data_IF_015231641744
#
_entry.id   IF_015231641744
#
_cell.length_a   1.000
_cell.length_b   1.000
_cell.length_c   1.000
_cell.angle_alpha   90.00
_cell.angle_beta   90.00
_cell.angle_gamma   90.00
#
_symmetry.space_group_name_H-M   'P 1'
#
loop_
_entity.id
_entity.type
_entity.pdbx_description
1 polymer ?
#
# COMPACT_ATOMS: atom_id res chain seq x y z
N UNK A 1 15.77 64.10 1.28
CA UNK A 1 14.68 63.17 2.33
C UNK A 1 13.82 62.14 0.88
N UNK A 2 13.84 62.36 -0.24
CA UNK A 2 13.20 61.19 -0.83
C UNK A 2 13.97 60.40 -2.17
N UNK A 3 14.82 59.63 -1.60
CA UNK A 3 15.57 58.87 -2.16
C UNK A 3 15.64 57.98 -1.59
N UNK A 4 15.79 57.68 0.37
CA UNK A 4 16.04 56.36 0.64
C UNK A 4 14.78 55.51 0.93
N UNK A 5 13.67 56.08 0.70
CA UNK A 5 12.20 55.13 0.99
C UNK A 5 12.12 54.20 -0.34
N UNK A 6 12.29 54.41 -1.60
CA UNK A 6 12.65 53.41 -2.68
C UNK A 6 13.11 52.38 -2.58
N UNK A 7 14.12 52.49 -1.58
CA UNK A 7 15.24 51.31 -1.67
C UNK A 7 14.57 50.46 -0.96
N UNK A 8 13.84 50.79 0.56
CA UNK A 8 13.18 49.75 1.09
C UNK A 8 11.99 49.03 0.89
N UNK A 9 11.01 49.79 -0.01
CA UNK A 9 10.08 49.30 -0.59
C UNK A 9 10.80 48.14 -1.86
N UNK A 10 11.31 47.93 -2.80
CA UNK A 10 12.16 47.54 -3.30
C UNK A 10 12.87 46.12 -2.85
N UNK A 11 13.27 45.95 -1.89
CA UNK A 11 13.97 44.97 -0.92
C UNK A 11 13.04 44.33 -0.29
N UNK A 12 12.22 44.73 -0.14
CA UNK A 12 10.66 43.94 0.77
C UNK A 12 9.57 43.26 -0.22
N UNK A 13 9.71 43.98 -1.56
CA UNK A 13 9.06 43.04 -2.63
C UNK A 13 9.90 42.15 -2.93
N UNK A 14 11.31 42.18 -3.36
CA UNK A 14 11.91 40.79 -3.61
C UNK A 14 11.89 39.92 -2.30
N UNK A 15 12.17 39.98 -1.25
CA UNK A 15 12.16 39.20 -0.01
C UNK A 15 10.60 38.58 -0.19
N UNK A 16 9.19 39.37 -0.20
CA UNK A 16 8.18 38.53 -0.51
C UNK A 16 8.08 37.41 -2.02
N UNK A 17 8.83 38.04 -2.43
CA UNK A 17 8.73 37.40 -3.78
C UNK A 17 9.59 36.08 -3.73
N UNK A 18 10.52 36.11 -3.26
CA UNK A 18 11.41 34.76 -2.91
C UNK A 18 11.08 33.77 -1.77
N UNK A 19 9.66 34.11 -1.01
CA UNK A 19 9.14 33.72 -0.18
C UNK A 19 8.01 33.26 -0.40
N UNK A 20 7.57 33.82 -1.21
CA UNK A 20 6.38 32.81 -2.25
C UNK A 20 7.04 31.64 -3.49
N UNK A 21 8.13 32.17 -3.97
CA UNK A 21 8.88 31.06 -4.48
C UNK A 21 9.05 30.16 -4.06
N UNK A 22 9.67 29.69 -2.72
CA UNK A 22 9.96 28.68 -1.80
C UNK A 22 8.40 27.85 -1.17
N UNK A 23 7.15 28.49 -1.14
CA UNK A 23 6.01 27.76 -1.09
C UNK A 23 5.71 27.10 -2.02
N UNK A 24 6.08 27.02 -3.10
CA UNK A 24 5.29 26.49 -4.62
C UNK A 24 6.07 24.79 -4.71
N UNK A 25 7.60 24.68 -4.03
CA UNK A 25 8.39 23.45 -4.56
C UNK A 25 7.99 22.12 -3.72
N UNK A 26 6.86 22.07 -2.91
CA UNK A 26 6.24 21.12 -2.19
C UNK A 26 5.09 20.70 -2.08
N UNK A 27 4.09 21.04 -3.16
CA UNK A 27 2.61 21.18 -3.24
C UNK A 27 1.92 19.66 -2.92
N UNK A 28 1.17 19.46 -1.82
CA UNK A 28 0.99 18.16 -1.70
C UNK A 28 -0.11 18.18 -2.59
N UNK A 29 -0.84 16.56 -2.99
CA UNK A 29 -1.71 16.49 -4.20
C UNK A 29 -2.52 15.55 -3.57
N UNK A 30 -3.54 15.92 -2.45
CA UNK A 30 -4.26 15.25 -2.09
C UNK A 30 -5.84 14.89 -2.59
N UNK A 31 -6.60 14.49 -2.75
CA UNK A 31 -7.84 13.96 -3.01
C UNK A 31 -7.89 14.00 -4.63
N UNK A 32 -8.91 14.63 -5.38
CA UNK A 32 -9.08 14.99 -6.61
C UNK A 32 -8.27 16.44 -6.40
N UNK A 33 -7.20 15.95 -7.38
CA UNK A 33 -6.14 17.28 -7.29
C UNK A 33 -6.12 17.62 -8.94
N UNK A 34 -6.93 16.93 -9.37
CA UNK A 34 -7.05 17.45 -11.07
C UNK A 34 -8.48 17.32 -11.58
N UNK A 35 -8.99 17.76 -11.93
CA UNK A 35 -10.01 17.71 -12.99
C UNK A 35 -10.17 16.42 -13.97
N UNK A 36 -10.56 16.10 -13.96
CA UNK A 36 -10.76 14.54 -15.28
C UNK A 36 -10.50 15.01 -16.38
N UNK A 37 -10.85 15.87 -17.03
CA UNK A 37 -10.55 16.43 -18.40
C UNK A 37 -8.99 16.81 -18.05
N UNK A 38 -8.45 17.54 -17.06
CA UNK A 38 -7.28 18.13 -17.26
C UNK A 38 -6.43 16.40 -16.73
N UNK A 39 -6.43 15.65 -15.78
CA UNK A 39 -5.67 14.51 -15.83
C UNK A 39 -5.79 13.31 -17.17
N UNK A 40 -6.86 13.71 -17.51
CA UNK A 40 -7.12 13.26 -19.33
C UNK A 40 -5.83 13.64 -20.14
N UNK A 41 -5.68 15.02 -20.37
CA UNK A 41 -4.68 15.26 -21.07
C UNK A 41 -3.20 15.19 -20.44
N UNK A 42 -2.77 15.24 -18.99
CA UNK A 42 -1.55 14.84 -19.16
C UNK A 42 -1.50 13.62 -18.86
N UNK A 43 -1.98 12.65 -19.11
CA UNK A 43 -2.17 10.99 -19.37
C UNK A 43 -1.58 11.15 -20.96
N UNK A 44 -2.34 11.59 -21.80
CA UNK A 44 -1.56 11.48 -23.18
C UNK A 44 -0.60 12.19 -23.49
N UNK A 45 -0.46 13.53 -22.65
CA UNK A 45 1.03 14.26 -22.67
C UNK A 45 2.32 13.54 -22.30
N UNK A 46 1.90 12.81 -20.97
CA UNK A 46 3.05 11.68 -20.45
C UNK A 46 3.20 10.35 -21.25
N UNK A 47 2.18 10.05 -21.83
CA UNK A 47 2.26 8.81 -22.79
C UNK A 47 2.92 9.17 -24.30
N UNK A 48 3.20 10.20 -24.91
CA UNK A 48 3.70 10.99 -25.94
C UNK A 48 5.33 11.12 -25.08
N UNK A 49 5.75 11.24 -24.20
CA UNK A 49 6.91 11.78 -23.97
C UNK A 49 8.18 10.19 -23.97
N UNK A 50 7.60 9.47 -24.06
CA UNK A 50 8.27 8.41 -23.73
C UNK A 50 7.81 7.61 -25.21
N UNK A 51 8.92 6.76 -26.06
CA UNK A 51 7.93 5.74 -26.87
C UNK A 51 8.84 4.24 -26.97
N UNK A 52 9.96 4.26 -25.94
CA UNK A 52 10.99 3.13 -26.08
C UNK A 52 11.07 2.86 -24.75
N UNK A 53 10.99 1.20 -24.11
CA UNK A 53 11.34 0.58 -23.17
C UNK A 53 12.61 1.48 -22.58
N UNK A 54 13.27 1.86 -22.98
CA UNK A 54 14.74 3.25 -22.43
C UNK A 54 13.93 4.56 -22.15
N UNK A 55 13.29 4.68 -22.67
CA UNK A 55 12.95 6.02 -22.35
C UNK A 55 11.73 6.17 -21.12
N UNK A 56 10.75 5.14 -20.99
CA UNK A 56 10.10 4.83 -20.27
C UNK A 56 10.64 4.52 -18.66
N UNK A 57 12.28 3.75 -18.89
CA UNK A 57 12.83 3.19 -18.00
C UNK A 57 13.70 3.91 -17.27
N UNK A 58 14.08 5.55 -17.60
CA UNK A 58 14.66 6.93 -17.17
C UNK A 58 12.97 7.87 -16.77
N UNK A 59 12.21 7.17 -16.59
CA UNK A 59 10.65 7.86 -16.54
C UNK A 59 10.39 7.49 -15.60
N UNK A 60 10.71 6.01 -15.33
CA UNK A 60 10.23 5.55 -14.28
C UNK A 60 11.41 5.33 -12.93
N UNK A 61 12.65 5.80 -13.23
CA UNK A 61 13.78 6.29 -12.19
C UNK A 61 13.23 7.43 -11.44
N UNK A 62 12.77 8.65 -12.29
CA UNK A 62 13.02 9.97 -12.07
C UNK A 62 11.51 9.62 -10.90
N UNK A 63 10.75 8.55 -11.09
CA UNK A 63 9.19 8.70 -10.55
C UNK A 63 9.81 8.16 -8.88
N UNK A 64 10.66 6.82 -9.08
CA UNK A 64 10.81 6.12 -8.38
C UNK A 64 11.63 7.18 -6.92
N UNK A 65 12.54 7.49 -7.52
CA UNK A 65 13.31 8.79 -7.27
C UNK A 65 12.93 9.80 -5.75
N UNK A 66 11.58 10.28 -6.88
CA UNK A 66 10.57 11.49 -6.26
C UNK A 66 9.72 10.90 -5.08
N UNK A 67 9.40 9.22 -5.38
CA UNK A 67 8.62 8.50 -4.28
C UNK A 67 9.84 8.51 -3.22
N UNK A 68 10.69 7.98 -3.14
CA UNK A 68 11.60 7.78 -2.19
C UNK A 68 12.01 9.40 -1.68
N UNK A 69 12.38 9.97 -1.92
CA UNK A 69 12.85 11.41 -1.44
C UNK A 69 11.46 11.82 -0.75
N UNK A 70 10.23 12.20 -1.32
CA UNK A 70 9.08 12.98 -1.23
C UNK A 70 8.61 11.89 -0.02
N UNK A 71 8.79 10.56 0.36
CA UNK A 71 8.24 9.66 1.51
C UNK A 71 9.56 9.86 2.45
N UNK A 72 11.10 10.72 2.39
CA UNK A 72 11.86 10.63 3.12
C UNK A 72 12.48 8.83 3.62
N UNK A 73 12.05 7.89 2.83
CA UNK A 73 12.63 6.56 2.71
C UNK A 73 13.94 6.80 2.93
N UNK A 74 14.87 7.34 1.98
CA UNK A 74 16.17 7.54 2.42
C UNK A 74 16.53 7.66 3.64
N UNK A 75 15.81 8.52 4.79
CA UNK A 75 16.53 8.87 6.37
C UNK A 75 15.76 8.03 7.22
N UNK A 76 14.96 6.39 6.56
CA UNK A 76 14.56 5.89 7.42
C UNK A 76 15.82 4.90 7.98
N UNK A 77 15.66 4.25 9.36
CA UNK A 77 16.54 3.78 9.72
C UNK A 77 16.83 2.21 9.01
N UNK A 78 18.16 1.80 8.64
CA UNK A 78 18.27 0.33 8.02
C UNK A 78 17.21 -0.65 8.96
N UNK A 79 16.82 -1.80 7.86
CA UNK A 79 15.85 -2.80 8.62
C UNK A 79 16.37 -3.81 8.71
N UNK A 80 17.68 -3.56 9.51
CA UNK A 80 18.63 -5.17 10.05
C UNK A 80 18.49 -5.39 11.50
N UNK A 81 17.31 -4.70 12.13
CA UNK A 81 16.96 -5.26 13.34
C UNK A 81 16.12 -6.16 13.82
N UNK A 82 16.43 -7.00 14.97
CA UNK A 82 15.43 -7.65 14.91
C UNK A 82 13.97 -7.76 15.34
N UNK A 83 13.11 -8.51 14.67
CA UNK A 83 11.50 -8.65 14.91
C UNK A 83 10.94 -8.20 16.16
N UNK A 84 11.69 -8.95 16.96
CA UNK A 84 11.03 -8.92 18.49
C UNK A 84 10.01 -9.52 18.62
N UNK A 85 9.55 -10.48 17.93
CA UNK A 85 7.93 -11.12 17.50
C UNK A 85 7.01 -11.25 18.88
N UNK A 86 6.34 -10.68 18.61
CA UNK A 86 5.08 -11.33 19.78
C UNK A 86 4.08 -12.01 19.20
N UNK A 87 3.87 -13.59 19.08
CA UNK A 87 2.56 -14.17 18.84
C UNK A 87 2.00 -14.68 20.19
N UNK A 88 0.50 -14.49 20.22
CA UNK A 88 -0.19 -15.46 20.74
C UNK A 88 -1.70 -15.85 20.53
N UNK A 89 -2.49 -16.41 20.69
CA UNK A 89 -4.16 -16.56 20.43
C UNK A 89 -3.76 -17.40 19.59
N UNK A 90 -3.13 -18.02 18.91
CA UNK A 90 -3.07 -19.34 18.14
C UNK A 90 -4.77 -19.90 17.95
N UNK A 91 -5.22 -19.92 16.96
CA UNK A 91 -6.79 -20.84 17.00
C UNK A 91 -6.95 -21.21 15.76
N UNK A 92 -7.00 -22.70 15.80
CA UNK A 92 -7.18 -23.48 15.01
C UNK A 92 -8.68 -23.40 13.71
N UNK A 93 -9.14 -22.47 12.99
CA UNK A 93 -10.36 -22.44 11.85
C UNK A 93 -10.52 -24.07 11.37
N UNK A 94 -11.18 -23.37 10.45
CA UNK A 94 -11.60 -24.42 9.07
C UNK A 94 -11.00 -24.10 8.17
N UNK A 95 -9.71 -24.99 8.21
CA UNK A 95 -8.54 -25.40 6.95
C UNK A 95 -7.49 -24.24 7.29
N UNK A 96 -7.26 -23.08 7.94
CA UNK A 96 -6.71 -22.43 8.50
C UNK A 96 -6.53 -22.33 9.81
N UNK A 97 -5.30 -20.97 10.34
CA UNK A 97 -4.75 -20.91 11.55
C UNK A 97 -4.68 -19.44 11.64
N UNK A 98 -5.05 -18.84 12.71
CA UNK A 98 -5.06 -17.50 12.79
C UNK A 98 -4.70 -17.07 14.35
N UNK A 99 -3.69 -16.07 13.96
CA UNK A 99 -2.49 -16.01 15.42
C UNK A 99 -2.34 -14.01 15.53
N UNK A 100 -2.15 -13.82 16.87
CA UNK A 100 -2.34 -12.07 17.17
C UNK A 100 -0.91 -12.01 17.04
N UNK A 101 -0.02 -11.17 16.35
CA UNK A 101 0.74 -10.78 16.02
C UNK A 101 1.38 -9.15 16.09
N UNK A 102 2.38 -8.87 16.77
CA UNK A 102 3.46 -7.73 16.59
C UNK A 102 4.91 -8.29 16.12
N UNK A 103 5.29 -7.42 15.47
CA UNK A 103 6.59 -7.36 15.03
C UNK A 103 7.17 -5.68 14.99
N UNK A 104 8.62 -5.78 15.70
CA UNK A 104 9.45 -4.39 16.08
C UNK A 104 9.68 -3.90 14.61
N UNK A 105 9.10 -2.89 14.21
CA UNK A 105 9.68 -2.30 12.88
C UNK A 105 11.13 -1.37 13.47
N UNK A 106 10.80 -0.74 14.05
CA UNK A 106 12.46 -0.06 14.19
C UNK A 106 12.36 -0.28 15.67
N UNK A 107 13.51 0.36 16.79
CA UNK A 107 13.54 -0.20 18.05
C UNK A 107 12.35 0.47 18.64
N UNK A 108 11.55 0.19 19.40
CA UNK A 108 10.35 0.61 20.67
C UNK A 108 9.13 0.68 19.62
N UNK A 109 9.35 0.91 18.35
CA UNK A 109 7.73 0.81 17.27
C UNK A 109 7.56 -0.41 16.81
N UNK A 110 6.25 -0.92 17.13
CA UNK A 110 5.38 -2.49 16.63
C UNK A 110 4.26 -1.85 15.69
N UNK A 111 4.82 -2.89 14.94
CA UNK A 111 3.72 -3.55 13.75
C UNK A 111 2.73 -4.19 14.39
N UNK A 112 1.56 -4.21 14.35
CA UNK A 112 0.27 -5.30 14.92
C UNK A 112 -0.49 -5.50 13.92
N UNK A 113 -1.03 -6.64 14.43
CA UNK A 113 -1.67 -7.71 12.99
C UNK A 113 -2.06 -8.85 13.65
N UNK A 114 -2.89 -9.73 12.08
CA UNK A 114 -2.70 -11.13 12.53
C UNK A 114 -2.44 -11.61 11.87
N UNK A 115 -1.58 -12.85 11.69
CA UNK A 115 -0.81 -13.79 10.79
C UNK A 115 -1.89 -15.02 10.60
N UNK A 116 -2.50 -15.12 9.24
CA UNK A 116 -3.56 -16.34 8.77
C UNK A 116 -2.21 -17.17 8.03
N UNK A 117 -2.63 -18.10 8.49
CA UNK A 117 -1.64 -19.70 7.51
C UNK A 117 -2.20 -20.93 7.49
N UNK A 118 -2.27 -21.71 6.45
CA UNK A 118 -3.21 -22.99 5.87
C UNK A 118 -2.81 -23.80 7.31
N UNK A 119 -3.68 -24.69 7.36
CA UNK A 119 -3.68 -25.48 8.24
C UNK A 119 -3.10 -26.92 7.32
N UNK A 120 -1.70 -26.56 7.38
CA UNK A 120 -0.74 -27.56 7.03
C UNK A 120 -0.35 -28.90 7.36
N UNK A 121 -0.65 -30.15 7.30
CA UNK A 121 0.14 -31.03 8.26
C UNK A 121 1.15 -31.84 7.10
N UNK A 122 1.83 -30.92 5.93
CA UNK A 122 2.60 -31.42 5.07
C UNK A 122 4.25 -30.85 5.56
N UNK A 123 5.22 -31.37 6.27
CA UNK A 123 6.21 -30.80 7.17
C UNK A 123 7.23 -30.26 5.10
N UNK A 124 7.57 -29.21 5.31
CA UNK A 124 8.83 -28.55 4.73
C UNK A 124 8.08 -27.93 3.30
N UNK A 125 6.65 -27.94 3.14
CA UNK A 125 6.35 -27.27 2.45
C UNK A 125 5.93 -25.88 2.39
N UNK A 126 6.78 -24.69 1.93
CA UNK A 126 6.97 -23.44 1.75
C UNK A 126 5.74 -22.83 1.08
N UNK A 127 5.03 -21.68 1.77
CA UNK A 127 3.73 -21.34 1.49
C UNK A 127 4.62 -19.72 0.49
N UNK A 128 3.06 -18.88 -0.13
CA UNK A 128 3.53 -17.61 -0.79
C UNK A 128 3.01 -17.05 0.14
N UNK A 129 4.08 -15.86 0.55
CA UNK A 129 3.38 -14.89 1.67
C UNK A 129 2.67 -13.66 0.93
N UNK A 130 1.46 -13.13 1.58
CA UNK A 130 0.55 -11.87 1.06
C UNK A 130 0.65 -10.95 2.29
N UNK A 131 0.73 -10.02 1.65
CA UNK A 131 0.14 -8.45 2.12
C UNK A 131 -1.08 -8.42 2.23
N UNK A 132 -1.96 -8.82 3.36
CA UNK A 132 -3.61 -7.81 2.96
C UNK A 132 -3.21 -6.03 3.86
N UNK A 133 -3.44 -5.50 3.13
CA UNK A 133 -3.63 -4.22 3.44
C UNK A 133 -4.75 -3.76 3.76
N UNK A 134 -5.59 -3.12 4.56
CA UNK A 134 -6.98 -2.79 4.45
C UNK A 134 -7.09 -1.21 4.49
N UNK A 135 -8.24 -0.65 4.21
CA UNK A 135 -8.29 0.84 3.65
C UNK A 135 -9.04 1.72 4.66
N UNK A 136 -9.09 2.61 4.70
CA UNK A 136 -9.98 3.40 5.61
C UNK A 136 -11.75 3.02 6.46
N UNK A 137 -12.08 3.04 7.43
CA UNK A 137 -12.77 2.78 7.92
C UNK A 137 -12.66 2.72 9.60
N UNK A 138 -14.17 1.91 10.23
CA UNK A 138 -13.79 1.85 11.54
C UNK A 138 -13.04 0.76 11.78
N UNK A 139 -12.08 0.17 12.61
CA UNK A 139 -11.18 -1.08 12.97
C UNK A 139 -11.57 -1.86 11.86
N UNK A 140 -10.51 -1.10 10.65
CA UNK A 140 -11.18 -2.40 9.08
C UNK A 140 -10.32 -3.69 9.42
N UNK A 141 -9.17 -3.87 9.91
CA UNK A 141 -8.20 -5.05 10.57
C UNK A 141 -9.24 -6.22 10.96
N UNK A 142 -10.31 -5.61 11.66
CA UNK A 142 -10.87 -6.09 12.33
C UNK A 142 -12.39 -6.90 11.76
N UNK A 143 -12.46 -6.27 10.78
CA UNK A 143 -13.91 -5.75 9.75
C UNK A 143 -14.54 -7.26 9.27
N UNK A 144 -15.39 -7.95 8.31
CA UNK A 144 -15.66 -8.48 7.81
C UNK A 144 -14.63 -8.78 6.66
N UNK A 145 -14.40 -7.74 5.54
CA UNK A 145 -14.06 -7.80 4.90
C UNK A 145 -12.30 -8.34 4.41
N UNK A 146 -11.87 -8.31 5.53
CA UNK A 146 -10.22 -8.49 5.88
C UNK A 146 -9.92 -9.69 6.67
N UNK A 147 -10.81 -10.36 7.40
CA UNK A 147 -10.82 -11.18 7.98
C UNK A 147 -11.29 -12.36 6.80
N UNK A 148 -12.40 -12.39 5.94
CA UNK A 148 -12.55 -13.04 5.16
C UNK A 148 -11.50 -13.15 4.07
N UNK A 149 -11.18 -12.49 3.12
CA UNK A 149 -10.28 -12.77 2.54
C UNK A 149 -8.49 -13.11 2.76
N UNK A 150 -8.35 -13.05 4.16
CA UNK A 150 -6.80 -13.56 4.91
C UNK A 150 -7.55 -15.00 5.00
N UNK A 151 -8.18 -15.45 5.79
CA UNK A 151 -8.61 -16.57 5.60
C UNK A 151 -8.85 -17.22 4.32
N UNK A 152 -9.58 -16.77 3.27
CA UNK A 152 -9.81 -17.47 2.01
C UNK A 152 -8.16 -17.90 1.68
N UNK A 153 -7.58 -16.83 1.72
CA UNK A 153 -5.54 -16.82 1.34
C UNK A 153 -5.35 -18.15 1.89
N UNK A 154 -5.42 -17.74 3.14
CA UNK A 154 -4.94 -18.81 4.29
C UNK A 154 -5.26 -20.34 3.84
N UNK A 155 -6.27 -20.38 3.60
CA UNK A 155 -7.34 -21.86 3.48
C UNK A 155 -6.60 -22.04 2.10
N UNK A 156 -6.41 -21.46 1.12
CA UNK A 156 -6.11 -21.83 -0.03
C UNK A 156 -4.54 -22.17 -0.41
N UNK A 157 -3.74 -21.89 0.64
CA UNK A 157 -2.67 -22.38 1.28
C UNK A 157 -1.34 -20.71 0.76
N UNK A 158 -2.24 -19.70 1.48
CA UNK A 158 -0.96 -18.79 1.44
C UNK A 158 -0.28 -18.59 3.34
N UNK A 159 0.63 -18.05 3.69
CA UNK A 159 0.56 -17.16 4.73
C UNK A 159 0.28 -15.87 4.83
N UNK A 160 -0.41 -15.14 5.43
CA UNK A 160 -1.00 -13.97 5.31
C UNK A 160 -0.91 -13.26 6.05
N UNK A 161 -0.44 -11.72 6.12
CA UNK A 161 -0.33 -10.78 7.04
C UNK A 161 -0.97 -9.63 6.87
N UNK A 162 -2.21 -9.82 7.50
CA UNK A 162 -3.23 -8.49 7.56
C UNK A 162 -2.61 -7.82 8.92
N UNK A 163 -2.08 -6.63 8.57
CA UNK A 163 -1.75 -5.83 10.12
C UNK A 163 -2.36 -4.29 9.48
N UNK A 164 -1.93 -3.54 10.87
CA UNK A 164 -2.78 -2.69 11.08
C UNK A 164 -1.86 -1.10 10.37
N UNK A 165 -2.92 0.07 9.47
CA UNK A 165 -1.99 1.10 9.59
C UNK A 165 -1.99 1.69 10.40
N UNK A 166 -0.93 2.75 10.82
CA UNK A 166 -1.19 3.59 11.79
C UNK A 166 -2.15 4.03 12.51
N UNK A 167 -2.45 4.41 13.70
CA UNK A 167 -3.31 4.79 14.37
C UNK A 167 -4.53 4.12 14.52
N UNK A 168 -4.38 3.17 13.62
CA UNK A 168 -5.85 1.59 13.44
C UNK A 168 -5.59 0.40 14.04
N UNK A 169 -6.33 0.28 14.74
CA UNK A 169 -6.39 -1.07 15.11
C UNK A 169 -5.51 -0.97 16.52
N UNK A 170 -4.59 -2.18 16.87
CA UNK A 170 -3.70 -1.90 18.04
C UNK A 170 -2.45 -1.18 17.79
N UNK A 171 -2.43 -0.79 16.34
CA UNK A 171 -1.16 0.40 16.22
C UNK A 171 -1.31 2.24 16.74
N UNK A 172 -1.69 1.59 18.42
CA UNK A 172 -1.91 2.79 18.85
C UNK A 172 -0.99 4.10 19.19
N UNK A 173 0.57 3.62 19.05
CA UNK A 173 1.60 4.17 19.23
C UNK A 173 1.44 5.75 19.14
N UNK A 174 0.88 6.39 17.71
CA UNK A 174 0.87 7.29 17.18
C UNK A 174 -0.61 7.44 16.73
N UNK A 175 -0.82 9.03 16.35
CA UNK A 175 -2.29 9.18 15.70
C UNK A 175 -2.29 9.06 14.11
N UNK A 176 -3.03 8.59 13.55
CA UNK A 176 -3.01 8.24 11.89
C UNK A 176 -2.74 9.42 11.29
N UNK A 177 -3.05 10.58 11.25
CA UNK A 177 -3.37 11.91 10.91
C UNK A 177 -1.59 12.46 10.56
N UNK A 178 -0.57 11.79 11.43
CA UNK A 178 0.65 12.68 11.45
C UNK A 178 0.84 12.51 9.91
N UNK A 179 2.11 13.82 10.02
CA UNK A 179 3.27 14.28 8.69
C UNK A 179 4.07 12.85 7.97
N UNK A 180 4.22 12.05 9.09
CA UNK A 180 5.16 10.85 8.19
C UNK A 180 4.19 9.93 7.97
N UNK A 181 2.99 9.95 7.87
CA UNK A 181 1.96 9.08 7.58
C UNK A 181 2.48 7.73 6.68
N UNK A 182 2.65 8.95 5.30
CA UNK A 182 3.05 7.81 4.57
C UNK A 182 4.35 7.00 4.80
N UNK A 183 5.49 7.65 5.29
CA UNK A 183 6.89 7.45 5.60
C UNK A 183 6.94 5.60 6.43
N UNK A 184 6.02 6.19 7.73
CA UNK A 184 5.91 5.14 8.30
C UNK A 184 5.67 3.79 8.08
N UNK A 185 3.81 4.16 7.16
CA UNK A 185 3.17 2.57 6.33
C UNK A 185 4.13 2.02 5.76
N UNK A 186 5.04 2.79 4.89
CA UNK A 186 5.73 2.57 3.75
C UNK A 186 6.38 1.78 4.28
N UNK A 187 7.55 2.48 5.28
CA UNK A 187 8.79 1.25 6.02
C UNK A 187 8.10 0.27 6.98
N UNK A 188 6.49 0.21 7.39
CA UNK A 188 6.33 -1.01 8.07
C UNK A 188 5.94 -2.19 7.47
N UNK A 189 5.52 -1.98 6.23
CA UNK A 189 5.02 -2.53 5.09
C UNK A 189 6.31 -3.46 4.13
N UNK A 190 7.33 -2.71 3.96
CA UNK A 190 8.84 -3.20 4.09
C UNK A 190 9.11 -4.07 5.01
N UNK A 191 9.42 -3.72 5.99
CA UNK A 191 9.46 -4.13 7.64
C UNK A 191 8.85 -5.75 7.19
N UNK A 192 7.34 -5.48 7.04
CA UNK A 192 7.02 -7.19 6.98
C UNK A 192 6.55 -8.37 5.74
N UNK A 193 6.97 -7.84 4.87
CA UNK A 193 7.98 -8.78 3.56
C UNK A 193 9.15 -8.95 4.35
N UNK A 194 10.33 -8.21 5.06
CA UNK A 194 11.79 -8.91 5.94
C UNK A 194 11.09 -9.73 6.62
N UNK A 195 10.36 -9.61 7.07
CA UNK A 195 9.11 -10.74 8.60
C UNK A 195 8.76 -11.68 7.72
N UNK A 196 8.09 -12.02 6.71
CA UNK A 196 7.15 -12.75 5.61
C UNK A 196 8.92 -13.73 5.56
N UNK A 197 9.59 -13.14 4.17
CA UNK A 197 11.29 -14.01 4.01
C UNK A 197 11.34 -14.48 4.53
N UNK A 198 11.74 -13.93 6.22
CA UNK A 198 12.56 -14.58 7.23
C UNK A 198 11.81 -15.97 8.04
N UNK A 199 10.82 -16.05 7.19
CA UNK A 199 9.84 -17.32 7.91
C UNK A 199 10.41 -18.58 7.49
N UNK A 200 10.56 -19.65 8.36
CA UNK A 200 10.85 -20.94 7.72
C UNK A 200 9.85 -21.43 6.69
N UNK A 201 8.70 -21.13 6.78
CA UNK A 201 6.95 -21.67 5.79
C UNK A 201 6.42 -21.05 5.06
N UNK A 202 7.70 -19.59 4.63
CA UNK A 202 7.29 -18.73 3.30
C UNK A 202 8.49 -19.02 2.44
N UNK A 203 7.66 -18.91 1.00
CA UNK A 203 8.63 -18.71 -0.49
C UNK A 203 8.99 -17.68 -0.39
N UNK A 204 10.30 -17.05 -0.12
CA UNK A 204 10.09 -15.86 -0.29
C UNK A 204 10.75 -15.26 -1.47
N UNK A 205 10.38 -16.15 -2.57
CA UNK A 205 10.18 -15.86 -4.01
C UNK A 205 8.73 -15.70 -4.22
N UNK A 206 7.62 -15.76 -3.65
CA UNK A 206 6.50 -15.42 -3.72
C UNK A 206 5.38 -14.67 -3.20
N UNK A 207 5.62 -13.25 -2.88
CA UNK A 207 5.52 -12.35 -1.85
C UNK A 207 4.27 -11.33 -3.19
N UNK A 208 3.20 -11.47 -2.31
CA UNK A 208 2.08 -10.59 -3.16
C UNK A 208 1.62 -9.33 -2.26
N UNK A 209 0.81 -8.49 -2.87
CA UNK A 209 0.21 -7.81 -2.08
C UNK A 209 -0.97 -7.39 -2.52
N UNK A 210 -2.12 -7.16 -1.76
CA UNK A 210 -3.59 -6.78 -2.02
C UNK A 210 -4.14 -5.62 -0.74
N UNK A 211 -5.00 -4.69 -1.26
CA UNK A 211 -5.62 -3.93 -0.30
C UNK A 211 -6.52 -2.82 -1.24
N UNK A 212 -7.37 -2.25 -0.90
CA UNK A 212 -8.34 -1.59 -0.92
C UNK A 212 -7.94 -0.18 -0.68
N UNK A 213 -8.54 0.82 -1.38
CA UNK A 213 -8.44 2.63 -0.96
C UNK A 213 -7.24 3.31 -0.25
N UNK A 214 -7.47 3.19 0.94
CA UNK A 214 -5.49 3.05 1.67
C UNK A 214 -4.69 2.18 1.50
N UNK A 215 -5.29 1.09 1.27
CA UNK A 215 -4.21 0.02 1.46
C UNK A 215 -4.29 -0.44 -0.06
N UNK A 216 -4.97 0.10 -1.11
CA UNK A 216 -4.65 0.22 -2.66
C UNK A 216 -3.16 1.20 -3.00
N UNK A 217 -2.85 2.56 -2.39
CA UNK A 217 -2.50 3.40 -2.51
C UNK A 217 -0.96 2.36 -1.75
N UNK A 218 -0.88 1.95 -0.50
CA UNK A 218 0.22 0.92 -0.13
C UNK A 218 0.68 -0.52 -0.82
N UNK A 219 -0.38 -0.97 -1.52
CA UNK A 219 0.01 -1.36 -2.63
C UNK A 219 0.61 -1.04 -3.77
N UNK A 220 0.37 -0.07 -4.33
CA UNK A 220 1.38 0.52 -5.41
C UNK A 220 2.32 0.95 -5.13
N UNK A 221 2.82 1.49 -4.16
CA UNK A 221 4.00 2.74 -3.61
C UNK A 221 4.76 1.50 -2.71
N UNK A 222 4.02 0.53 -2.11
CA UNK A 222 5.40 -0.85 -2.11
C UNK A 222 5.96 -1.53 -3.42
N UNK A 223 4.87 -1.71 -4.49
CA UNK A 223 4.98 -2.33 -5.22
C UNK A 223 5.84 -1.71 -6.06
N UNK A 224 5.91 -0.30 -6.62
CA UNK A 224 6.78 0.94 -6.93
C UNK A 224 8.49 0.68 -6.40
N UNK A 225 8.45 0.21 -5.07
CA UNK A 225 9.65 0.80 -4.32
C UNK A 225 10.48 -0.40 -3.56
N UNK A 226 9.17 -1.90 -3.89
CA UNK A 226 9.57 -2.94 -3.67
C UNK A 226 10.02 -3.90 -4.22
N UNK A 227 11.36 -4.64 -5.33
CA UNK A 227 11.37 -5.54 -5.98
C UNK A 227 10.63 -7.37 -5.89
N UNK A 228 10.81 -6.69 -4.30
CA UNK A 228 10.22 -8.32 -3.66
C UNK A 228 8.76 -8.90 -3.89
N UNK A 229 7.92 -7.80 -4.08
CA UNK A 229 6.52 -8.31 -4.74
C UNK A 229 6.37 -8.37 -5.84
N UNK A 230 5.99 -9.91 -5.71
CA UNK A 230 6.39 -10.91 -7.11
C UNK A 230 4.14 -9.95 -8.05
N UNK A 231 3.52 -10.13 -7.31
CA UNK A 231 2.22 -10.06 -7.26
C UNK A 231 1.63 -8.84 -6.93
N UNK A 232 0.63 -7.95 -7.46
CA UNK A 232 0.01 -6.55 -7.12
C UNK A 232 -1.34 -6.92 -7.43
N UNK A 233 -2.01 -6.51 -6.25
CA UNK A 233 -3.60 -6.38 -7.05
C UNK A 233 -4.01 -4.89 -5.95
N UNK A 234 -4.13 -3.64 -6.18
CA UNK A 234 -4.54 -2.34 -5.82
C UNK A 234 -6.15 -2.31 -6.25
N UNK A 235 -7.22 -2.23 -5.08
CA UNK A 235 -8.42 -2.92 -5.46
C UNK A 235 -9.13 -1.22 -5.27
N UNK A 236 -9.76 -0.73 -6.43
CA UNK A 236 -10.37 0.89 -6.04
C UNK A 236 -9.17 1.84 -5.43
N UNK A 237 -8.16 1.75 -5.89
CA UNK A 237 -7.43 3.27 -5.79
C UNK A 237 -6.71 3.73 -6.92
N UNK A 238 -6.29 3.05 -8.35
CA UNK A 238 -5.90 3.38 -9.15
C UNK A 238 -6.66 4.23 -10.20
N UNK A 239 -6.33 5.56 -9.95
CA UNK A 239 -6.47 7.03 -11.19
C UNK A 239 -6.20 7.80 -11.33
N UNK A 240 -6.38 8.03 -12.25
CA UNK A 240 -5.42 9.76 -12.87
C UNK A 240 -5.45 10.74 -12.23
N UNK A 241 -6.53 11.16 -11.43
CA UNK A 241 -7.11 12.26 -11.10
C UNK A 241 -7.63 12.77 -9.44
N UNK A 242 -7.20 11.71 -8.58
CA UNK A 242 -7.91 11.57 -7.44
C UNK A 242 -6.32 10.24 -7.06
N UNK A 243 -5.92 11.26 -5.98
CA UNK A 243 -4.51 10.76 -5.49
C UNK A 243 -4.76 10.12 -3.95
N UNK A 244 -5.47 10.09 -3.37
CA UNK A 244 -6.24 9.58 -2.13
C UNK A 244 -6.46 11.47 -1.03
N UNK A 245 -7.83 10.88 -0.48
CA UNK A 245 -8.19 11.81 0.70
C UNK A 245 -7.32 12.31 1.95
N UNK A 246 -5.97 11.25 2.26
CA UNK A 246 -5.28 11.31 3.53
C UNK A 246 -4.22 11.04 3.62
N UNK A 247 -3.63 12.13 4.85
CA UNK A 247 -2.33 12.28 4.46
C UNK A 247 -1.53 11.11 4.78
N UNK A 248 -1.49 9.70 4.69
CA UNK A 248 -1.25 8.44 4.57
C UNK A 248 -1.34 8.14 3.28
N UNK A 249 -1.77 8.71 2.53
CA UNK A 249 -1.63 8.68 0.82
C UNK A 249 -1.15 9.62 -0.07
N UNK A 250 -1.50 10.66 0.55
CA UNK A 250 -0.75 12.13 -0.73
C UNK A 250 -0.41 12.68 0.36
N UNK A 251 -0.01 13.01 1.29
CA UNK A 251 0.22 13.93 2.21
C UNK A 251 1.46 14.44 2.55
N UNK A 252 2.19 13.65 1.43
CA UNK A 252 3.51 14.28 1.42
C UNK A 252 4.20 14.09 -0.03
N UNK A 253 5.15 15.11 -0.50
CA UNK A 253 5.32 15.43 -2.25
C UNK A 253 5.81 14.21 -2.92
N UNK A 254 5.06 13.11 -2.98
CA UNK A 254 5.29 12.04 -3.74
C UNK A 254 4.77 12.28 -4.95
N UNK A 255 3.87 12.92 -5.55
CA UNK A 255 3.14 13.17 -6.74
C UNK A 255 3.82 14.18 -7.36
N UNK A 256 4.33 15.27 -6.63
CA UNK A 256 5.03 16.23 -7.83
C UNK A 256 5.62 16.89 -6.29
N UNK A 257 7.18 17.59 -7.19
CA UNK A 257 8.13 18.41 -6.35
C UNK A 257 8.36 19.09 -7.29
N UNK A 258 9.71 19.68 -6.93
CA UNK A 258 10.44 20.70 -8.05
C UNK A 258 11.23 19.63 -9.20
N UNK A 259 11.28 18.69 -9.02
CA UNK A 259 12.30 17.70 -9.97
C UNK A 259 11.05 16.42 -10.75
N UNK A 260 9.89 16.09 -9.92
CA UNK A 260 8.96 15.60 -10.49
C UNK A 260 7.69 15.66 -10.60
N UNK A 261 6.50 15.32 -11.78
CA UNK A 261 5.48 15.09 -11.28
C UNK A 261 4.50 13.79 -12.15
N UNK A 262 3.80 13.02 -11.42
CA UNK A 262 3.09 12.10 -11.03
C UNK A 262 1.97 11.95 -10.66
N UNK A 263 1.58 10.43 -11.00
CA UNK A 263 0.23 10.24 -10.53
C UNK A 263 0.07 8.60 -10.68
N UNK A 264 -0.98 8.35 -9.62
CA UNK A 264 -1.68 6.86 -9.03
C UNK A 264 -0.91 5.93 -10.19
N UNK A 265 -1.31 6.33 -11.61
CA UNK A 265 -1.15 5.24 -12.82
C UNK A 265 0.06 5.04 -13.25
N UNK A 266 0.81 5.67 -13.22
CA UNK A 266 2.10 5.89 -13.57
C UNK A 266 3.09 5.25 -12.27
N UNK A 267 2.24 5.34 -10.98
CA UNK A 267 3.42 4.61 -10.00
C UNK A 267 2.94 2.99 -10.29
N UNK A 268 1.29 2.78 -9.94
CA UNK A 268 1.04 1.53 -10.40
C UNK A 268 1.86 0.69 -11.84
N UNK A 269 2.15 1.39 -13.00
CA UNK A 269 3.19 1.20 -14.10
C UNK A 269 4.67 0.86 -13.55
N UNK A 270 4.88 1.20 -12.47
CA UNK A 270 6.22 0.82 -11.73
C UNK A 270 6.16 -0.92 -11.50
N UNK A 271 5.32 -1.30 -11.54
CA UNK A 271 5.21 -3.04 -11.14
C UNK A 271 5.32 -3.98 -12.36
N UNK A 272 5.73 -3.15 -13.77
CA UNK A 272 6.26 -3.52 -14.59
C UNK A 272 7.92 -4.50 -14.59
N UNK A 273 8.20 -5.57 -15.14
CA UNK A 273 6.92 -6.83 -15.79
C UNK A 273 6.37 -7.68 -14.73
N UNK A 274 5.93 -7.40 -13.46
CA UNK A 274 5.46 -8.63 -12.48
C UNK A 274 4.17 -8.43 -12.90
N UNK A 275 3.15 -9.23 -12.43
CA UNK A 275 1.86 -9.59 -12.45
C UNK A 275 1.20 -8.40 -11.83
N UNK A 276 0.05 -7.65 -12.64
CA UNK A 276 -0.74 -6.93 -11.72
C UNK A 276 -2.17 -6.72 -12.17
N UNK A 277 -2.81 -7.04 -11.25
CA UNK A 277 -4.43 -6.98 -11.21
C UNK A 277 -4.91 -5.79 -11.03
N UNK A 278 -5.70 -4.85 -11.45
CA UNK A 278 -6.06 -3.39 -10.81
C UNK A 278 -7.91 -3.83 -10.91
N UNK A 279 -8.47 -3.82 -10.10
CA UNK A 279 -9.29 -3.87 -9.04
C UNK A 279 -10.53 -2.96 -9.43
N UNK A 280 -11.79 -2.43 -10.26
CA UNK A 280 -11.85 -0.91 -10.13
C UNK A 280 -13.53 -1.03 -10.24
N UNK A 281 -14.59 -0.33 -10.24
CA UNK A 281 -15.40 0.02 -9.80
C UNK A 281 -16.02 1.41 -10.50
N UNK A 282 -17.57 1.30 -10.86
CA UNK A 282 -18.30 2.48 -11.32
C UNK A 282 -18.91 3.50 -10.41
N UNK A 283 -18.74 3.30 -9.09
CA UNK A 283 -19.22 4.25 -8.44
C UNK A 283 -17.84 5.14 -7.58
N UNK A 284 -16.73 4.84 -7.80
CA UNK A 284 -15.81 5.87 -7.16
C UNK A 284 -14.89 6.58 -8.24
N UNK A 285 -13.75 6.48 -8.09
CA UNK A 285 -12.67 7.42 -8.81
C UNK A 285 -12.38 6.64 -9.78
N UNK A 286 -12.84 5.42 -9.66
CA UNK A 286 -11.86 4.50 -10.30
C UNK A 286 -12.62 4.18 -11.51
N UNK A 287 -13.71 4.50 -11.83
CA UNK A 287 -14.89 4.63 -12.92
C UNK A 287 -14.44 4.27 -14.28
N UNK A 288 -13.09 5.03 -14.86
CA UNK A 288 -12.58 5.42 -15.72
C UNK A 288 -11.30 4.56 -16.14
N UNK A 289 -11.18 3.47 -15.59
CA UNK A 289 -9.78 3.04 -15.74
C UNK A 289 -9.65 2.07 -16.28
N UNK A 290 -10.93 1.23 -17.32
CA UNK A 290 -11.20 0.76 -18.49
C UNK A 290 -10.30 1.65 -19.95
N UNK A 291 -10.82 2.73 -19.78
CA UNK A 291 -10.38 3.71 -20.45
C UNK A 291 -9.56 4.71 -20.41
N UNK A 292 -8.94 5.13 -19.23
CA UNK A 292 -8.45 5.73 -18.90
C UNK A 292 -6.50 5.39 -18.25
N UNK A 293 -6.68 5.02 -17.71
CA UNK A 293 -5.65 4.62 -16.78
C UNK A 293 -5.02 3.00 -17.38
N UNK A 294 -5.93 2.10 -17.42
CA UNK A 294 -5.61 0.69 -17.94
C UNK A 294 -4.57 0.81 -19.49
N UNK A 295 -5.44 1.65 -20.47
CA UNK A 295 -4.57 2.06 -21.85
C UNK A 295 -3.13 2.07 -21.75
N UNK A 296 -2.65 3.14 -20.48
CA UNK A 296 -1.61 3.51 -20.54
C UNK A 296 -0.58 2.82 -19.75
N UNK A 297 -1.29 1.91 -18.93
CA UNK A 297 -0.35 0.97 -17.81
C UNK A 297 -0.34 -0.57 -19.14
N UNK A 298 -1.20 -0.76 -20.09
CA UNK A 298 -0.63 -1.69 -21.04
C UNK A 298 0.35 -1.34 -22.20
N UNK A 299 0.53 0.43 -22.51
CA UNK A 299 1.38 0.84 -23.44
C UNK A 299 2.36 0.65 -22.51
N UNK A 300 2.97 0.68 -21.23
CA UNK A 300 4.27 0.14 -20.48
C UNK A 300 4.34 -1.23 -20.14
N UNK A 301 3.74 -1.90 -20.19
CA UNK A 301 3.67 -3.59 -20.46
C UNK A 301 4.39 -3.60 -21.33
N UNK A 302 3.39 -3.11 -22.75
CA UNK A 302 3.80 -3.30 -24.14
C UNK A 302 5.43 -3.39 -24.49
N UNK A 303 6.54 -3.07 -23.46
CA UNK A 303 7.55 -2.14 -23.63
C UNK A 303 8.28 -3.54 -23.37
N UNK A 304 7.43 -4.90 -22.85
CA UNK A 304 8.19 -5.27 -21.80
C UNK A 304 8.06 -6.70 -22.52
N UNK A 305 7.04 -7.01 -23.49
CA UNK A 305 6.56 -7.84 -24.07
C UNK A 305 5.92 -9.13 -22.67
N UNK A 306 4.81 -8.11 -21.63
CA UNK A 306 4.46 -8.29 -20.83
C UNK A 306 2.79 -8.02 -20.74
N UNK A 307 2.08 -7.70 -21.92
CA UNK A 307 1.13 -7.33 -21.76
C UNK A 307 -0.28 -8.14 -20.97
N UNK A 308 -0.05 -9.20 -21.16
CA UNK A 308 -0.35 -10.59 -20.64
C UNK A 308 -0.47 -10.69 -18.94
N UNK A 309 0.32 -9.80 -18.14
CA UNK A 309 0.18 -10.36 -16.93
C UNK A 309 0.20 -8.84 -16.75
N UNK A 310 -0.60 -8.02 -17.00
CA UNK A 310 -1.60 -6.73 -16.49
C UNK A 310 -3.03 -6.87 -17.07
N UNK A 311 -4.29 -6.78 -15.85
CA UNK A 311 -5.75 -6.60 -16.68
C UNK A 311 -6.13 -5.79 -16.13
N UNK A 312 -7.36 -5.70 -16.21
CA UNK A 312 -8.36 -4.96 -15.31
C UNK A 312 -9.70 -5.58 -14.82
N UNK A 313 -10.02 -5.77 -14.44
CA UNK A 313 -11.68 -6.48 -13.74
C UNK A 313 -12.49 -5.00 -12.95
N UNK A 314 -13.38 -4.54 -13.94
CA UNK A 314 -14.10 -3.56 -13.68
C UNK A 314 -15.67 -4.00 -13.87
N UNK A 315 -16.10 -3.18 -12.51
CA UNK A 315 -17.78 -3.85 -11.74
C UNK A 315 -18.55 -3.02 -11.86
N UNK A 316 -18.64 -2.53 -13.19
CA UNK A 316 -19.38 -0.75 -13.76
C UNK A 316 -20.82 -0.42 -12.44
N UNK A 317 -21.86 -1.53 -12.41
CA UNK A 317 -22.61 -1.46 -10.74
C UNK A 317 -22.43 -1.53 -9.30
N UNK A 318 -21.10 -1.70 -8.85
CA UNK A 318 -20.34 -1.54 -8.05
C UNK A 318 -19.86 -0.75 -7.56
N UNK A 319 -19.70 0.21 -5.94
CA UNK A 319 -19.38 1.14 -5.14
C UNK A 319 -17.90 0.38 -4.56
N UNK A 320 -17.44 1.97 -4.23
CA UNK A 320 -16.15 1.46 -3.19
C UNK A 320 -15.87 0.80 -2.15
N UNK A 321 -15.49 -0.74 -2.43
CA UNK A 321 -15.44 -1.62 -1.59
C UNK A 321 -15.05 -2.81 -1.54
N UNK A 322 -14.34 -3.59 -0.64
CA UNK A 322 -13.37 -4.86 -0.89
C UNK A 322 -14.77 -5.92 -1.19
N UNK A 323 -15.94 -5.84 -1.73
CA UNK A 323 -16.94 -6.27 -1.86
C UNK A 323 -16.82 -8.59 -2.02
N UNK A 324 -17.82 -9.43 -2.55
CA UNK A 324 -17.45 -10.55 -2.51
C UNK A 324 -16.93 -10.62 -3.71
N UNK A 325 -17.82 -10.06 -4.99
CA UNK A 325 -17.19 -9.83 -6.69
C UNK A 325 -15.35 -9.88 -6.63
N UNK A 326 -15.29 -8.70 -5.63
CA UNK A 326 -13.95 -8.01 -5.87
C UNK A 326 -13.47 -9.26 -5.41
N UNK A 327 -13.91 -9.92 -4.16
CA UNK A 327 -12.54 -10.81 -3.74
C UNK A 327 -12.43 -12.04 -4.57
N UNK A 328 -13.89 -12.92 -5.55
CA UNK A 328 -13.85 -13.28 -6.19
C UNK A 328 -12.39 -13.24 -7.13
N UNK A 329 -12.31 -11.98 -7.98
CA UNK A 329 -11.30 -11.97 -9.24
C UNK A 329 -10.26 -11.78 -8.18
N UNK A 330 -10.09 -11.49 -7.27
CA UNK A 330 -8.94 -11.29 -6.64
C UNK A 330 -8.16 -12.76 -5.83
N UNK A 331 -9.00 -13.95 -5.76
CA UNK A 331 -8.61 -14.99 -5.64
C UNK A 331 -8.18 -15.44 -6.50
N UNK A 332 -9.00 -15.67 -7.80
CA UNK A 332 -9.14 -16.11 -8.96
C UNK A 332 -7.24 -15.47 -9.89
N UNK A 333 -6.64 -14.28 -9.62
CA UNK A 333 -5.69 -13.79 -9.98
C UNK A 333 -4.45 -14.18 -9.20
N UNK A 334 -4.91 -14.06 -7.57
CA UNK A 334 -3.41 -14.80 -6.69
C UNK A 334 -3.18 -16.25 -7.14
N UNK A 335 -4.35 -16.80 -6.91
CA UNK A 335 -4.29 -18.57 -7.47
C UNK A 335 -3.61 -18.82 -8.42
N UNK A 336 -3.77 -18.13 -9.58
CA UNK A 336 -2.94 -18.50 -10.70
C UNK A 336 -1.31 -18.03 -10.89
N UNK A 337 -1.18 -16.80 -10.18
CA UNK A 337 0.42 -16.22 -10.31
C UNK A 337 1.43 -17.06 -8.83
N UNK A 338 0.59 -17.12 -7.81
CA UNK A 338 1.50 -17.51 -6.74
C UNK A 338 0.68 -19.33 -6.54
N UNK A 339 0.28 -19.76 -7.38
CA UNK A 339 -0.25 -21.25 -7.28
C UNK A 339 -1.04 -21.75 -6.04
N UNK A 340 -1.52 -20.89 -5.33
CA UNK A 340 -2.77 -21.02 -4.55
C UNK A 340 -3.50 -22.45 -5.19
N UNK A 341 -4.30 -23.52 -4.16
CA UNK A 341 -4.76 -24.03 -4.08
C UNK A 341 -6.73 -23.36 -4.16
N UNK A 342 -7.08 -23.12 -5.38
CA UNK A 342 -8.43 -22.33 -4.94
C UNK A 342 -9.37 -23.42 -5.11
N UNK A 343 -9.36 -24.24 -5.34
CA UNK A 343 -10.22 -25.41 -4.74
C UNK A 343 -10.78 -25.74 -3.59
N UNK A 344 -9.83 -25.44 -2.39
CA UNK A 344 -10.09 -25.48 -1.49
C UNK A 344 -11.33 -24.50 -0.80
N UNK A 345 -11.59 -23.44 -1.71
CA UNK A 345 -13.08 -22.69 -1.13
C UNK A 345 -13.52 -22.69 -2.47
N UNK A 346 -13.50 -23.61 -3.25
CA UNK A 346 -15.05 -24.00 -4.04
C UNK A 346 -16.17 -25.04 -3.72
N UNK A 347 -17.52 -24.44 -3.52
CA UNK A 347 -18.35 -25.27 -3.59
C UNK A 347 -19.36 -24.73 -4.91
N UNK A 348 -19.89 -26.50 -5.50
CA UNK A 348 -19.96 -27.03 -6.59
C UNK A 348 -19.77 -25.68 -7.89
N UNK A 349 -18.45 -25.61 -7.87
CA UNK A 349 -17.50 -24.82 -9.33
C UNK A 349 -18.02 -23.16 -8.74
N UNK A 350 -18.59 -22.30 -7.59
CA UNK A 350 -18.65 -21.08 -7.32
C UNK A 350 -17.36 -21.49 -5.93
N UNK A 351 -16.94 -19.92 -5.80
CA UNK A 351 -16.16 -19.38 -4.68
C UNK A 351 -16.89 -19.38 -3.16
N UNK A 352 -16.80 -20.28 -2.08
CA UNK A 352 -17.74 -20.06 -1.30
C UNK A 352 -17.09 -19.42 0.01
N UNK A 353 -17.47 -18.44 1.02
CA UNK A 353 -16.04 -18.15 1.61
C UNK A 353 -17.35 -18.52 3.24
N UNK A 354 -18.23 -19.23 3.14
CA UNK A 354 -19.40 -19.85 4.40
C UNK A 354 -18.29 -20.62 5.47
N UNK A 355 -16.91 -21.24 5.29
CA UNK A 355 -16.59 -21.34 5.94
C UNK A 355 -15.77 -20.42 6.90
N UNK A 356 -15.77 -19.34 6.64
CA UNK A 356 -15.14 -18.24 7.81
C UNK A 356 -16.06 -18.04 8.87
N UNK A 357 -15.42 -18.22 9.99
CA UNK A 357 -15.73 -17.85 11.14
C UNK A 357 -15.10 -16.30 11.38
N UNK A 358 -15.95 -15.86 11.17
CA UNK A 358 -15.52 -13.70 11.96
C UNK A 358 -15.44 -13.79 13.45
N UNK A 359 -14.43 -13.41 14.00
CA UNK A 359 -13.93 -13.33 14.84
C UNK A 359 -14.10 -11.80 15.49
N UNK A 360 -14.60 -11.93 16.71
CA UNK A 360 -14.65 -10.49 17.66
C UNK A 360 -13.39 -9.63 17.61
N UNK A 361 -13.21 -8.36 17.71
CA UNK A 361 -12.44 -7.47 17.95
C UNK A 361 -11.39 -7.91 19.16
N UNK A 362 -11.81 -7.73 20.34
CA UNK A 362 -11.11 -8.49 21.45
C UNK A 362 -10.41 -10.10 21.34
N UNK A 363 -10.77 -10.60 20.68
CA UNK A 363 -10.10 -12.04 19.93
C UNK A 363 -8.96 -11.84 19.12
N UNK A 364 -8.87 -10.56 18.36
CA UNK A 364 -7.84 -10.18 17.28
C UNK A 364 -7.04 -9.20 17.98
N UNK A 365 -7.12 -8.53 18.72
CA UNK A 365 -6.39 -7.69 19.32
C UNK A 365 -5.03 -8.40 19.92
N UNK A 366 -3.89 -7.94 19.35
CA UNK A 366 -2.65 -8.28 20.31
C UNK A 366 -2.14 -7.73 21.34
N UNK A 367 -2.36 -6.79 21.72
CA UNK A 367 -2.46 -5.75 23.15
C UNK A 367 -3.72 -5.41 23.76
N UNK A 368 -3.28 -6.24 25.09
CA UNK A 368 -4.26 -5.83 25.83
C UNK A 368 -3.88 -6.18 27.22
N UNK A 369 -4.87 -6.57 28.20
CA UNK A 369 -4.45 -6.44 29.97
C UNK A 369 -3.53 -7.58 29.92
N UNK A 370 -3.62 -8.84 29.21
CA UNK A 370 -2.64 -9.99 29.36
C UNK A 370 -1.44 -9.78 28.78
N UNK A 371 -1.38 -9.17 27.33
CA UNK A 371 -0.68 -9.15 26.32
C UNK A 371 -0.22 -7.53 26.77
N UNK A 372 0.60 -6.76 27.48
CA UNK A 372 0.29 -5.29 27.13
C UNK A 372 1.46 -5.16 26.33
N UNK A 373 1.67 -3.71 25.64
CA UNK A 373 2.71 -2.99 24.64
C UNK A 373 3.84 -2.92 25.46
N UNK A 374 5.07 -3.40 24.56
CA UNK A 374 6.69 -3.43 25.48
C UNK A 374 6.63 -2.18 25.84
N UNK A 375 7.21 -2.52 27.35
CA UNK A 375 7.63 -1.03 28.47
C UNK A 375 8.42 0.12 27.61
N UNK A 376 9.12 -0.11 26.29
CA UNK A 376 10.26 0.53 25.65
C UNK A 376 9.75 0.63 24.43
N UNK A 377 7.80 0.80 24.47
CA UNK A 377 7.69 1.18 22.93
C UNK A 377 7.19 2.69 23.42
N UNK A 378 7.23 3.48 21.57
CA UNK A 378 7.22 4.74 21.60
C UNK A 378 6.27 5.33 21.58
N UNK A 379 5.69 6.07 22.58
CA UNK A 379 4.34 6.55 22.23
C UNK A 379 4.38 8.22 22.32
N UNK A 380 3.35 8.51 21.27
CA UNK A 380 3.15 10.07 20.46
C UNK A 380 4.18 10.24 19.01
N UNK A 381 3.51 11.33 18.83
CA UNK A 381 4.46 11.66 17.41
C UNK A 381 5.75 12.24 17.52
N UNK A 382 5.81 13.29 18.84
CA UNK A 382 7.09 14.04 19.26
C UNK A 382 8.11 12.82 19.41
N UNK A 383 8.07 11.87 20.14
CA UNK A 383 8.92 10.63 20.09
C UNK A 383 9.18 10.12 19.36
N UNK A 384 7.84 9.87 18.20
CA UNK A 384 8.59 8.90 17.36
C UNK A 384 9.33 9.79 15.93
N UNK A 385 9.11 10.79 15.71
CA UNK A 385 10.14 11.90 14.85
C UNK A 385 11.38 11.87 15.60
N UNK A 386 11.74 12.20 17.02
CA UNK A 386 12.85 12.15 17.35
C UNK A 386 13.46 10.86 17.64
N UNK A 387 12.86 9.77 17.91
CA UNK A 387 13.37 8.40 17.48
C UNK A 387 14.53 8.39 16.17
N UNK A 388 13.36 9.24 14.50
CA UNK A 388 13.55 8.24 13.25
C UNK A 388 14.91 9.67 13.05
N UNK A 389 14.92 10.53 13.74
CA UNK A 389 15.36 12.16 13.64
C UNK A 389 15.37 12.64 12.07
N UNK A 390 13.91 12.50 11.63
CA UNK A 390 13.11 13.04 10.58
C UNK A 390 13.01 14.63 11.08
N UNK A 391 12.95 15.11 10.07
CA UNK A 391 12.56 16.84 10.38
C UNK A 391 11.75 17.15 8.98
N UNK A 392 10.47 17.53 9.58
CA UNK A 392 10.01 17.84 8.91
C UNK A 392 10.01 19.31 7.85
#
# INVERSE_FOLDING_TARGET
>A
MKRRVGFLVALVICVMQAKLGYAQENMLCQGAYWTEDEANVHMKQWAAEWTTKKDWEKRAEVIREGLVKGMMLDQMPKRDTPFNTIIHSTREMDGYIVENIAIESFPGFYITGNLYRPLSKEPFQKSPGILSVHGHGTDPRFGESVQTRSAAFARMGAVVFAYDMIGYGDSKQVEHKIPAALTIQTYNSQRVIDYLQSRPDVDSEKIAVTGESGGGTQTIMLTALDPRIKVSVPVVMVSAYFFGGCVCESGMPVHKSAHHQTNNVEIAALAVPRPMLLVSDGGDWTKNTPRIEMPYIQKVYAQYDAESKVDNVHLPAERHDFGPSKRVVVYNFLAQYLGLNAGKILVKNQFDEAFVTLLPKEDLMVFNEKSPIPANAIQGEEALMKSLNLKP
#
